data_IF_218233422218
#
_entry.id   IF_218233422218
#
_cell.length_a   1.000
_cell.length_b   1.000
_cell.length_c   1.000
_cell.angle_alpha   90.00
_cell.angle_beta   90.00
_cell.angle_gamma   90.00
#
_symmetry.space_group_name_H-M   'P 1'
#
loop_
_entity.id
_entity.type
_entity.pdbx_description
1 polymer ?
#
# COMPACT_ATOMS: atom_id res chain seq x y z
N UNK A 1 -15.06 10.54 12.51
CA UNK A 1 -15.13 9.00 12.33
C UNK A 1 -14.05 8.59 11.94
N UNK A 2 -13.89 7.08 12.34
CA UNK A 2 -12.65 6.67 11.84
C UNK A 2 -13.13 5.69 10.45
N UNK A 3 -12.38 5.51 9.57
CA UNK A 3 -13.21 4.36 8.56
C UNK A 3 -12.96 3.38 8.64
N UNK A 4 -13.71 2.08 8.29
CA UNK A 4 -13.36 1.30 8.14
C UNK A 4 -12.59 0.85 6.78
N UNK A 5 -11.49 -0.25 6.91
CA UNK A 5 -10.70 -0.57 5.68
C UNK A 5 -11.40 -1.65 5.10
N UNK A 6 -12.04 -2.19 3.68
CA UNK A 6 -12.45 -2.97 3.22
C UNK A 6 -12.06 -3.72 2.00
N UNK A 7 -11.72 -4.58 2.08
CA UNK A 7 -11.37 -5.98 1.36
C UNK A 7 -12.35 -6.60 0.62
N UNK A 8 -12.47 -6.47 -0.42
CA UNK A 8 -13.78 -7.59 -1.55
C UNK A 8 -13.08 -8.70 -1.22
N UNK A 9 -14.03 -10.09 -1.35
CA UNK A 9 -14.15 -11.12 -1.68
C UNK A 9 -13.07 -11.40 -3.41
N UNK A 10 -12.34 -12.64 -3.29
CA UNK A 10 -11.41 -12.69 -4.65
C UNK A 10 -12.98 -12.65 -5.66
N UNK A 11 -12.33 -12.02 -6.71
CA UNK A 11 -13.94 -12.30 -8.14
C UNK A 11 -13.19 -12.91 -8.66
N UNK A 12 -12.25 -13.74 -8.92
CA UNK A 12 -11.50 -14.59 -9.86
C UNK A 12 -12.69 -16.36 -9.49
N UNK A 13 -13.03 -16.47 -10.83
CA UNK A 13 -13.69 -18.12 -10.86
C UNK A 13 -12.92 -19.09 -11.46
N UNK A 14 -11.92 -19.47 -11.10
CA UNK A 14 -11.64 -20.04 -9.62
C UNK A 14 -11.55 -19.45 -8.96
N UNK A 15 -11.30 -18.55 -7.23
CA UNK A 15 -10.88 -17.89 -7.01
C UNK A 15 -9.23 -17.94 -6.33
N UNK A 16 -8.72 -16.78 -6.43
CA UNK A 16 -6.84 -16.59 -6.05
C UNK A 16 -6.36 -17.52 -5.05
N UNK A 17 -5.33 -18.50 -5.42
CA UNK A 17 -5.08 -19.10 -4.00
C UNK A 17 -4.39 -18.30 -3.28
N UNK A 18 -4.40 -16.87 -3.36
CA UNK A 18 -3.48 -15.88 -2.33
C UNK A 18 -5.04 -14.97 -2.18
N UNK A 19 -6.02 -15.22 -2.09
CA UNK A 19 -7.04 -13.96 -2.03
C UNK A 19 -8.45 -15.09 -1.31
N UNK A 20 -8.83 -14.24 0.02
CA UNK A 20 -8.14 -14.17 0.80
C UNK A 20 -6.78 -15.78 0.89
N UNK A 21 -5.76 -15.51 1.95
CA UNK A 21 -4.55 -16.24 1.83
C UNK A 21 -5.55 -17.04 2.77
N UNK A 22 -5.05 -17.85 3.14
CA UNK A 22 -4.88 -18.72 4.38
C UNK A 22 -3.86 -18.41 5.55
N UNK A 23 -4.76 -18.24 6.70
CA UNK A 23 -4.29 -17.91 7.72
C UNK A 23 -2.76 -18.32 8.01
N UNK A 24 -2.32 -19.47 8.40
CA UNK A 24 -0.92 -20.21 8.51
C UNK A 24 0.07 -20.09 7.27
N UNK A 25 -0.18 -19.47 6.14
CA UNK A 25 0.10 -19.24 5.14
C UNK A 25 1.33 -17.97 5.33
N UNK A 26 2.63 -18.57 5.04
CA UNK A 26 4.08 -17.80 4.57
C UNK A 26 4.31 -16.94 3.65
N UNK A 27 3.60 -15.72 3.91
CA UNK A 27 3.18 -14.49 2.97
C UNK A 27 3.77 -13.08 3.45
N UNK A 28 4.29 -12.67 2.63
CA UNK A 28 4.69 -10.87 2.50
C UNK A 28 3.76 -10.22 2.15
N UNK A 29 2.94 -9.12 3.10
CA UNK A 29 1.82 -8.43 2.47
C UNK A 29 2.31 -7.36 2.59
N UNK A 30 1.99 -6.21 1.17
CA UNK A 30 2.12 -4.99 1.13
C UNK A 30 1.01 -4.46 0.75
N UNK A 31 0.62 -3.56 1.56
CA UNK A 31 -0.50 -2.68 1.36
C UNK A 31 -0.10 -1.17 1.14
N UNK A 32 -0.30 -0.87 -0.21
CA UNK A 32 0.13 0.72 -0.20
C UNK A 32 -1.17 1.37 -0.97
N UNK A 33 -1.27 3.07 -1.04
CA UNK A 33 -2.59 3.87 -1.32
C UNK A 33 -2.10 5.76 -1.62
N UNK A 34 -3.03 6.06 -1.63
CA UNK A 34 -3.15 7.81 -1.76
C UNK A 34 -3.15 8.13 -0.35
N UNK A 35 -2.54 8.65 0.40
CA UNK A 35 -2.25 9.48 1.42
C UNK A 35 -3.43 9.38 2.37
N UNK A 36 -4.22 10.24 1.50
CA UNK A 36 -5.68 10.52 1.99
C UNK A 36 -6.41 9.52 2.96
N UNK A 37 -6.29 8.71 1.60
CA UNK A 37 -7.27 7.59 2.08
C UNK A 37 -6.85 6.76 3.56
N UNK A 38 -5.53 6.71 3.59
CA UNK A 38 -4.62 6.06 4.77
C UNK A 38 -4.62 7.18 6.35
N UNK A 39 -4.83 8.24 5.89
CA UNK A 39 -5.06 9.19 7.10
C UNK A 39 -6.67 9.11 7.69
N UNK A 40 -7.73 8.88 6.18
CA UNK A 40 -8.77 8.83 7.16
C UNK A 40 -9.07 7.26 7.60
N UNK A 41 -8.37 6.05 7.72
CA UNK A 41 -8.28 5.13 8.34
C UNK A 41 -7.42 5.26 9.37
N UNK A 42 -6.67 6.10 9.53
CA UNK A 42 -5.37 5.95 10.89
C UNK A 42 -5.71 7.83 11.09
N UNK A 43 -7.04 8.50 11.75
CA UNK A 43 -6.68 9.63 11.38
C UNK A 43 -6.20 10.74 12.69
N UNK A 44 -5.94 9.35 13.98
CA UNK A 44 -5.36 9.94 15.02
C UNK A 44 -3.90 9.57 15.09
N UNK A 45 -3.20 9.68 13.87
CA UNK A 45 -1.78 8.84 13.98
C UNK A 45 -1.13 10.36 13.02
N UNK A 46 0.00 10.63 14.54
CA UNK A 46 0.98 11.66 13.89
C UNK A 46 1.84 11.01 12.95
N UNK A 47 1.97 11.95 11.49
CA UNK A 47 2.45 11.53 10.43
C UNK A 47 4.40 12.58 10.36
N UNK A 48 5.40 11.61 10.41
CA UNK A 48 6.61 12.43 10.48
C UNK A 48 7.25 12.54 8.86
N UNK A 49 7.14 13.82 8.77
CA UNK A 49 7.68 14.40 7.37
C UNK A 49 8.95 14.96 7.12
N UNK A 50 9.42 14.66 8.58
CA UNK A 50 10.70 15.39 8.17
C UNK A 50 11.92 14.52 7.22
N UNK A 51 12.17 14.76 6.23
CA UNK A 51 12.93 14.19 5.24
C UNK A 51 14.30 13.47 5.59
N UNK A 52 14.85 14.68 6.40
CA UNK A 52 16.32 14.85 6.72
C UNK A 52 16.69 13.91 8.63
N UNK A 53 15.21 13.60 8.50
CA UNK A 53 15.02 12.47 9.74
C UNK A 53 14.05 11.87 9.66
N UNK A 54 14.42 10.43 8.98
CA UNK A 54 13.47 9.79 9.01
C UNK A 54 13.26 8.62 9.64
N UNK A 55 12.21 8.21 10.16
CA UNK A 55 12.10 7.41 11.39
C UNK A 55 11.22 6.45 10.58
N UNK A 56 11.51 5.32 10.91
CA UNK A 56 11.14 3.79 11.09
C UNK A 56 11.11 3.01 11.99
N UNK A 57 9.72 1.86 11.84
CA UNK A 57 8.43 2.28 11.49
C UNK A 57 7.49 3.66 11.53
N UNK A 58 7.35 4.32 10.55
CA UNK A 58 6.31 5.47 10.81
C UNK A 58 5.52 4.97 11.41
N UNK A 59 4.75 5.75 13.08
CA UNK A 59 3.64 5.72 13.58
C UNK A 59 2.64 5.21 12.82
N UNK A 60 2.41 5.10 11.35
CA UNK A 60 1.21 4.66 10.61
C UNK A 60 1.23 3.33 10.25
N UNK A 61 3.15 2.81 10.50
CA UNK A 61 3.19 1.35 9.54
C UNK A 61 2.72 0.17 10.61
N UNK A 62 3.13 -0.06 11.43
CA UNK A 62 2.25 -1.05 12.05
C UNK A 62 0.56 -1.08 12.64
N UNK A 63 0.46 -0.14 12.33
CA UNK A 63 -1.06 0.11 13.12
C UNK A 63 -1.85 -0.41 11.13
N UNK A 64 -1.64 0.09 10.48
CA UNK A 64 -1.78 -0.18 8.68
C UNK A 64 -1.99 -1.78 8.66
N UNK A 65 -0.71 -2.08 9.42
CA UNK A 65 -0.52 -3.85 9.12
C UNK A 65 -1.63 -4.10 9.70
N UNK A 66 -1.64 -3.96 11.24
CA UNK A 66 -2.67 -4.65 12.11
C UNK A 66 -4.29 -4.63 11.11
N UNK A 67 -4.35 -3.04 10.86
CA UNK A 67 -5.56 -2.89 9.90
C UNK A 67 -5.83 -4.28 8.84
N UNK A 68 -4.99 -4.44 8.43
CA UNK A 68 -4.59 -4.97 6.77
C UNK A 68 -4.91 -6.30 7.23
N UNK A 69 -4.47 -6.75 8.19
CA UNK A 69 -4.40 -8.44 9.14
C UNK A 69 -5.98 -8.44 9.37
N UNK A 70 -6.71 -7.69 9.80
CA UNK A 70 -7.71 -7.85 10.22
C UNK A 70 -8.83 -7.70 9.20
N UNK A 71 -8.95 -6.99 8.23
CA UNK A 71 -9.70 -6.83 6.87
C UNK A 71 -9.42 -8.18 6.14
N UNK A 72 -8.27 -8.87 5.84
CA UNK A 72 -7.71 -9.77 5.41
C UNK A 72 -8.49 -11.35 6.04
N UNK A 73 -8.44 -11.10 7.71
CA UNK A 73 -8.47 -12.50 8.31
C UNK A 73 -9.83 -12.67 9.21
N UNK A 74 -9.85 -11.58 9.21
CA UNK A 74 -11.65 -11.14 10.43
C UNK A 74 -11.14 -11.20 11.27
N UNK A 75 -10.45 -11.19 11.91
CA UNK A 75 -9.95 -11.05 13.57
C UNK A 75 -8.66 -10.29 13.61
N UNK A 76 -8.43 -9.78 14.94
CA UNK A 76 -6.99 -9.68 15.50
C UNK A 76 -6.17 -10.10 15.24
N UNK A 77 -5.35 -9.81 15.27
CA UNK A 77 -4.03 -10.57 15.54
C UNK A 77 -3.89 -10.83 17.37
N UNK A 78 -3.78 -12.12 17.05
CA UNK A 78 -3.60 -12.65 18.44
C UNK A 78 -2.80 -11.76 19.60
N UNK A 79 -2.69 -11.72 20.71
CA UNK A 79 -1.58 -11.33 21.57
C UNK A 79 -0.21 -11.72 21.46
N UNK A 80 -0.45 -12.86 20.97
CA UNK A 80 1.20 -13.87 20.67
C UNK A 80 1.95 -13.48 19.25
N UNK A 81 0.94 -12.90 18.33
CA UNK A 81 0.71 -12.64 17.12
C UNK A 81 0.75 -11.52 16.93
N UNK A 82 0.90 -10.65 17.73
CA UNK A 82 0.87 -8.52 17.81
C UNK A 82 2.63 -8.62 17.68
N UNK A 83 3.52 -9.54 18.01
CA UNK A 83 4.85 -9.96 17.80
C UNK A 83 5.17 -10.25 16.62
N UNK A 84 4.67 -10.86 15.63
CA UNK A 84 4.72 -11.53 14.37
C UNK A 84 4.25 -10.71 13.09
N UNK A 85 3.55 -9.35 13.26
CA UNK A 85 3.54 -8.14 12.26
C UNK A 85 4.48 -7.43 12.21
N UNK A 86 5.76 -8.22 12.00
CA UNK A 86 6.66 -7.19 11.62
C UNK A 86 7.13 -6.61 10.13
N UNK A 87 7.00 -5.06 10.87
CA UNK A 87 7.20 -4.22 9.45
C UNK A 87 8.42 -4.46 9.12
N UNK A 88 8.80 -4.65 7.32
CA UNK A 88 9.73 -4.83 7.25
C UNK A 88 10.10 -3.86 6.09
N UNK A 89 9.04 -3.16 5.49
CA UNK A 89 9.41 -2.22 4.73
C UNK A 89 8.11 -0.98 4.94
N UNK A 90 8.57 0.34 4.28
CA UNK A 90 7.18 1.30 3.67
C UNK A 90 7.53 1.74 3.12
N UNK A 91 6.62 2.19 2.02
CA UNK A 91 6.95 3.02 0.93
C UNK A 91 6.07 4.35 1.35
N UNK A 92 7.09 5.62 0.93
CA UNK A 92 5.92 7.01 0.95
C UNK A 92 6.58 7.91 -0.49
N UNK A 93 5.82 7.81 -0.84
CA UNK A 93 5.67 9.22 -2.53
C UNK A 93 6.17 10.57 -2.16
N UNK A 94 7.16 10.84 -2.34
CA UNK A 94 7.16 12.32 -1.73
C UNK A 94 7.28 13.36 -3.30
N UNK A 95 6.52 14.39 -2.72
CA UNK A 95 6.29 15.49 -3.11
C UNK A 95 7.18 16.69 -3.22
N UNK A 96 8.26 16.55 -3.64
CA UNK A 96 9.88 16.87 -3.22
C UNK A 96 9.36 18.72 -3.31
N UNK A 97 8.52 19.23 -3.70
CA UNK A 97 8.03 20.84 -4.28
C UNK A 97 7.24 21.23 -2.85
N UNK A 98 6.69 20.47 -2.30
CA UNK A 98 5.94 20.19 -1.02
C UNK A 98 6.23 20.08 0.27
N UNK A 99 7.56 19.62 -0.04
CA UNK A 99 8.13 18.20 2.05
C UNK A 99 6.73 17.74 1.99
N UNK A 100 5.80 17.52 0.84
CA UNK A 100 4.44 16.47 1.74
C UNK A 100 4.67 15.10 0.86
N UNK A 101 4.12 13.99 1.67
CA UNK A 101 3.73 12.89 0.89
C UNK A 101 1.93 12.62 0.23
N UNK A 102 2.30 12.62 -0.34
CA UNK A 102 1.27 11.72 -1.57
C UNK A 102 0.53 10.22 -1.29
N UNK A 103 1.28 9.63 -1.05
CA UNK A 103 1.41 8.05 -1.40
C UNK A 103 2.13 7.31 -0.03
N UNK A 104 1.35 6.27 0.89
CA UNK A 104 1.75 5.51 1.70
C UNK A 104 1.69 4.71 1.68
N UNK A 105 2.41 3.42 1.86
CA UNK A 105 2.00 1.94 1.98
C UNK A 105 3.35 1.41 3.14
N UNK A 106 3.09 0.13 3.60
CA UNK A 106 3.63 -0.69 4.71
C UNK A 106 3.78 -2.10 3.80
N UNK A 107 4.95 -2.59 4.21
CA UNK A 107 5.02 -4.20 3.69
C UNK A 107 5.50 -4.51 5.19
N UNK A 108 4.83 -6.00 5.59
CA UNK A 108 4.72 -6.23 6.66
C UNK A 108 5.48 -8.29 6.43
N UNK A 109 5.36 -8.98 7.07
CA UNK A 109 5.88 -10.51 6.96
C UNK A 109 4.34 -10.94 8.09
N UNK A 110 3.44 -12.12 7.08
CA UNK A 110 3.25 -12.93 7.70
C UNK A 110 3.52 -14.20 7.73
N UNK A 111 4.02 -14.84 9.32
CA UNK A 111 4.08 -16.44 9.45
C UNK A 111 5.70 -16.38 8.32
N UNK A 112 6.05 -15.71 7.73
CA UNK A 112 7.82 -15.86 7.04
C UNK A 112 8.96 -16.20 8.06
N UNK A 113 9.44 -17.18 7.65
CA UNK A 113 10.63 -16.96 8.28
C UNK A 113 11.59 -16.55 7.88
N UNK A 114 12.33 -16.22 8.86
CA UNK A 114 13.43 -15.06 9.37
C UNK A 114 14.77 -15.66 7.92
N UNK A 115 14.94 -16.34 7.76
CA UNK A 115 15.84 -17.03 6.28
C UNK A 115 14.78 -16.68 4.95
N UNK A 116 13.56 -16.92 4.71
CA UNK A 116 13.02 -16.54 3.88
C UNK A 116 13.49 -15.32 2.74
N UNK A 117 14.40 -14.81 2.45
CA UNK A 117 14.64 -13.77 1.58
C UNK A 117 13.71 -13.27 0.46
N UNK A 118 13.04 -14.28 -0.50
CA UNK A 118 11.86 -14.09 -1.32
C UNK A 118 10.69 -14.75 -1.37
N UNK A 119 9.96 -14.60 -0.31
CA UNK A 119 8.67 -15.09 0.02
C UNK A 119 7.87 -14.59 -1.04
N UNK A 120 6.49 -15.29 -1.36
CA UNK A 120 5.27 -14.76 -2.16
C UNK A 120 4.77 -13.53 -1.88
N UNK A 121 4.33 -13.03 -2.13
CA UNK A 121 3.91 -11.61 -1.99
C UNK A 121 2.55 -11.29 -2.17
N UNK A 122 1.79 -11.04 -1.01
CA UNK A 122 0.48 -10.16 -1.50
C UNK A 122 0.41 -9.08 -1.86
N UNK A 123 0.04 -8.04 -2.62
CA UNK A 123 -0.21 -6.69 -3.20
C UNK A 123 -1.80 -6.19 -3.13
N UNK A 124 -1.55 -5.06 -2.28
CA UNK A 124 -3.06 -4.77 -2.02
C UNK A 124 -2.67 -3.41 -2.49
N UNK A 125 -3.89 -2.73 -3.41
CA UNK A 125 -3.74 -1.17 -3.40
C UNK A 125 -4.82 -0.79 -2.72
N UNK A 126 -4.85 0.31 -2.07
CA UNK A 126 -6.05 1.19 -1.81
C UNK A 126 -6.62 2.09 -2.82
N UNK A 127 -7.81 1.91 -2.91
CA UNK A 127 -8.65 2.92 -4.03
C UNK A 127 -8.99 4.05 -3.74
N UNK A 128 -8.94 5.13 -3.83
CA UNK A 128 -9.56 6.16 -3.00
C UNK A 128 -10.73 6.60 -4.30
N UNK A 129 -12.21 6.73 -3.59
CA UNK A 129 -13.39 6.69 -4.74
C UNK A 129 -13.68 8.16 -4.17
N UNK A 130 -13.68 8.73 -3.24
CA UNK A 130 -14.42 10.40 -3.21
C UNK A 130 -13.79 11.50 -3.75
N UNK A 131 -12.60 11.35 -4.46
CA UNK A 131 -12.07 12.44 -5.08
C UNK A 131 -12.40 11.99 -6.56
N UNK A 132 -13.18 10.97 -7.01
CA UNK A 132 -13.11 11.15 -8.38
C UNK A 132 -14.86 10.57 -8.45
N UNK A 133 -15.17 10.17 -7.62
CA UNK A 133 -16.59 9.44 -7.36
C UNK A 133 -16.81 8.44 -8.36
N UNK A 134 -15.29 7.61 -8.10
CA UNK A 134 -14.99 6.16 -8.44
C UNK A 134 -14.56 5.90 -10.36
N UNK A 135 -14.94 7.31 -10.70
CA UNK A 135 -14.09 6.90 -12.07
C UNK A 135 -12.72 5.80 -11.99
N UNK A 136 -12.09 6.25 -11.41
CA UNK A 136 -10.41 5.48 -11.70
C UNK A 136 -10.81 3.80 -11.00
N UNK A 137 -11.77 3.72 -10.04
CA UNK A 137 -12.08 2.89 -9.80
C UNK A 137 -12.54 2.12 -10.83
N UNK A 138 -14.19 2.21 -11.18
CA UNK A 138 -14.40 1.40 -12.51
C UNK A 138 -13.94 1.66 -13.91
N UNK A 139 -12.69 2.77 -13.98
CA UNK A 139 -11.64 2.43 -15.17
C UNK A 139 -10.80 0.99 -14.93
N UNK A 140 -10.24 1.04 -13.71
CA UNK A 140 -9.30 -0.43 -13.74
C UNK A 140 -9.33 -1.44 -12.58
N UNK A 141 -10.70 -1.54 -12.51
CA UNK A 141 -11.47 -2.59 -11.90
C UNK A 141 -11.87 -3.70 -12.35
N UNK A 142 -12.24 -4.57 -13.05
CA UNK A 142 -13.04 -6.17 -13.49
C UNK A 142 -14.48 -5.47 -12.86
N UNK A 143 -14.85 -4.81 -12.17
CA UNK A 143 -16.14 -5.25 -11.25
C UNK A 143 -16.47 -3.51 -11.05
N UNK A 144 -17.66 -2.96 -10.73
CA UNK A 144 -18.43 -1.65 -10.80
C UNK A 144 -18.56 -1.97 -9.60
N UNK A 145 -18.17 -0.42 -8.96
CA UNK A 145 -18.34 0.21 -7.62
C UNK A 145 -19.18 1.45 -7.84
N UNK A 146 -20.30 1.54 -6.92
CA UNK A 146 -20.64 2.33 -6.43
C UNK A 146 -20.43 3.26 -5.55
N UNK A 147 -20.39 4.66 -5.48
CA UNK A 147 -19.39 5.72 -4.73
C UNK A 147 -20.38 5.54 -3.26
N UNK A 148 -21.55 5.79 -3.65
CA UNK A 148 -22.36 5.68 -2.46
C UNK A 148 -22.06 4.40 -1.53
N UNK A 149 -21.46 3.73 -1.59
CA UNK A 149 -21.09 2.40 -0.86
C UNK A 149 -19.95 2.46 -0.06
N UNK A 150 -19.34 3.72 -0.63
CA UNK A 150 -18.06 3.88 0.07
C UNK A 150 -17.79 5.49 0.35
N UNK A 151 -18.19 6.55 -0.12
CA UNK A 151 -17.97 7.93 0.39
C UNK A 151 -18.33 8.08 1.90
N UNK A 152 -17.97 8.34 2.81
CA UNK A 152 -18.29 8.74 4.31
C UNK A 152 -17.90 7.47 4.79
N UNK A 153 -17.86 6.17 4.07
CA UNK A 153 -18.30 4.99 5.19
C UNK A 153 -17.20 3.61 5.48
N UNK A 154 -16.05 3.52 4.45
CA UNK A 154 -15.58 2.93 4.03
C UNK A 154 -14.51 2.65 3.00
N UNK A 155 -12.87 2.87 3.12
CA UNK A 155 -12.24 2.56 2.25
C UNK A 155 -12.04 1.64 1.67
N UNK A 156 -11.88 1.44 0.12
CA UNK A 156 -11.50 -0.16 -0.70
C UNK A 156 -9.94 -0.37 -0.57
N UNK A 157 -9.58 -1.54 -0.28
CA UNK A 157 -8.59 -2.12 -0.91
C UNK A 157 -8.83 -2.94 -1.61
N UNK A 158 -7.91 -3.38 -2.66
CA UNK A 158 -8.39 -3.97 -3.74
C UNK A 158 -7.02 -5.07 -3.61
N UNK A 159 -6.44 -6.75 -3.86
CA UNK A 159 -5.51 -7.19 -3.97
C UNK A 159 -4.86 -7.32 -5.78
N UNK A 160 -4.18 -7.02 -6.18
CA UNK A 160 -3.50 -7.00 -7.31
C UNK A 160 -4.68 -8.17 -8.31
N UNK A 161 -4.68 -9.33 -7.88
CA UNK A 161 -5.33 -10.53 -8.76
C UNK A 161 -6.68 -10.23 -8.84
N UNK A 162 -8.00 -8.94 -8.57
CA UNK A 162 -8.54 -8.63 -8.74
C UNK A 162 -8.44 -7.11 -8.98
N UNK A 163 -7.64 -6.85 -10.08
CA UNK A 163 -7.01 -5.89 -11.13
C UNK A 163 -7.50 -5.63 -12.36
N UNK A 164 -7.31 -4.89 -13.07
CA UNK A 164 -7.17 -5.73 -14.74
C UNK A 164 -5.77 -5.48 -14.86
N UNK A 165 -4.73 -4.66 -14.04
CA UNK A 165 -3.61 -4.74 -14.18
C UNK A 165 -2.88 -5.43 -13.36
N UNK A 166 -1.95 -6.26 -14.23
CA UNK A 166 -1.03 -7.79 -13.74
C UNK A 166 -0.16 -7.48 -12.94
N UNK A 167 0.02 -7.54 -11.84
CA UNK A 167 1.52 -7.34 -11.28
C UNK A 167 2.44 -8.21 -11.10
N UNK A 168 2.91 -8.68 -12.59
CA UNK A 168 3.72 -9.95 -12.52
C UNK A 168 5.37 -9.40 -12.36
N UNK A 169 5.64 -7.88 -11.48
CA UNK A 169 6.69 -7.23 -11.14
C UNK A 169 6.68 -7.30 -9.18
N UNK A 170 5.32 -7.23 -9.01
CA UNK A 170 5.42 -7.11 -7.83
C UNK A 170 5.99 -7.89 -6.88
N UNK A 171 6.04 -9.23 -6.91
CA UNK A 171 6.73 -10.28 -6.25
C UNK A 171 8.42 -9.70 -5.70
N UNK A 172 9.18 -9.50 -7.13
CA UNK A 172 10.36 -8.86 -7.04
C UNK A 172 10.72 -7.85 -6.53
N UNK A 173 9.49 -6.27 -7.01
CA UNK A 173 9.53 -4.85 -6.75
C UNK A 173 9.75 -5.30 -5.09
N UNK A 174 8.59 -5.44 -4.10
CA UNK A 174 8.62 -6.04 -2.62
C UNK A 174 9.52 -6.72 -2.19
N UNK A 175 9.82 -7.54 -2.71
CA UNK A 175 11.22 -8.14 -1.92
C UNK A 175 12.07 -7.57 -1.99
N UNK A 176 12.66 -6.75 -3.01
CA UNK A 176 13.52 -5.98 -3.40
C UNK A 176 13.60 -5.02 -2.57
N UNK A 177 12.79 -4.30 -1.89
CA UNK A 177 12.77 -3.07 -1.27
C UNK A 177 12.46 -3.45 0.07
N UNK A 178 12.14 -4.73 0.18
CA UNK A 178 12.79 -5.13 2.00
C UNK A 178 14.36 -5.36 1.96
N UNK A 179 14.80 -5.96 0.76
CA UNK A 179 16.43 -6.55 1.29
C UNK A 179 17.10 -5.01 1.04
N UNK A 180 16.64 -4.61 0.38
CA UNK A 180 17.31 -2.51 0.38
C UNK A 180 17.21 -2.17 1.53
N UNK A 181 15.88 -1.72 2.43
CA UNK A 181 16.29 -1.53 4.00
C UNK A 181 17.04 -2.34 4.67
N UNK A 182 17.07 -3.76 4.79
CA UNK A 182 17.55 -4.17 5.23
C UNK A 182 19.13 -4.13 5.07
N UNK A 183 19.04 -4.08 4.53
CA UNK A 183 21.26 -3.76 3.77
C UNK A 183 21.22 -2.25 4.38
N UNK A 184 20.24 -1.17 4.48
CA UNK A 184 20.80 0.17 5.02
C UNK A 184 20.93 0.08 6.33
N UNK A 185 20.06 -1.00 7.11
CA UNK A 185 19.88 -0.96 8.36
C UNK A 185 21.08 -1.41 9.08
N UNK A 186 21.98 -2.30 8.22
CA UNK A 186 23.63 -2.74 8.36
C UNK A 186 24.39 -1.56 8.28
N UNK A 187 24.19 -0.59 7.94
CA UNK A 187 25.04 0.60 7.85
C UNK A 187 25.29 0.54 6.33
N UNK A 188 24.94 -0.17 5.39
CA UNK A 188 26.07 -0.26 3.99
C UNK A 188 25.05 1.20 3.01
N UNK A 189 25.73 1.53 2.31
CA UNK A 189 25.48 2.65 1.88
C UNK A 189 24.82 2.70 1.00
N UNK A 190 23.64 3.73 0.68
CA UNK A 190 22.56 3.85 -0.16
C UNK A 190 22.79 4.16 -1.70
N UNK A 191 24.16 4.74 -1.98
CA UNK A 191 24.78 4.49 -3.27
C UNK A 191 24.99 3.18 -3.75
N UNK A 192 25.79 2.36 -2.99
CA UNK A 192 25.88 1.10 -3.53
C UNK A 192 25.26 0.31 -3.50
N UNK A 193 24.09 0.34 -2.58
CA UNK A 193 22.65 -0.80 -2.50
C UNK A 193 21.90 -0.32 -4.22
N UNK A 194 22.10 1.13 -4.02
CA UNK A 194 21.23 1.59 -5.35
C UNK A 194 22.04 0.68 -6.82
N UNK A 195 23.34 0.70 -6.73
CA UNK A 195 24.18 0.16 -7.72
C UNK A 195 23.61 -1.05 -8.00
N UNK A 196 24.26 -2.57 -6.83
CA UNK A 196 23.64 -3.81 -6.71
C UNK A 196 22.75 -3.86 -7.55
N UNK A 197 21.14 -3.06 -6.63
CA UNK A 197 19.93 -3.68 -6.63
C UNK A 197 19.62 -3.29 -8.62
N UNK A 198 20.24 -2.04 -9.07
CA UNK A 198 20.43 -2.01 -10.64
C UNK A 198 21.18 -3.10 -11.45
N UNK A 199 22.25 -3.53 -10.73
CA UNK A 199 23.09 -4.93 -11.45
C UNK A 199 22.37 -5.87 -11.45
N UNK A 200 21.46 -6.20 -10.23
CA UNK A 200 20.57 -7.47 -10.17
C UNK A 200 19.26 -7.21 -10.62
N UNK A 201 18.96 -5.98 -11.64
CA UNK A 201 17.54 -5.69 -12.35
C UNK A 201 16.30 -5.40 -11.15
N UNK A 202 16.37 -5.39 -9.98
CA UNK A 202 15.78 -5.16 -8.87
C UNK A 202 14.78 -3.46 -9.41
N UNK A 203 15.91 -2.17 -9.40
CA UNK A 203 15.48 -1.42 -10.37
C UNK A 203 15.61 -1.33 -11.85
N UNK A 204 14.94 -0.28 -12.56
CA UNK A 204 14.80 0.12 -13.93
C UNK A 204 15.64 1.33 -13.95
N UNK A 205 16.76 1.37 -14.83
CA UNK A 205 16.88 2.68 -14.99
C UNK A 205 16.12 3.33 -15.72
N UNK A 206 15.09 3.17 -16.39
CA UNK A 206 14.55 3.69 -17.02
C UNK A 206 13.63 4.86 -16.73
N UNK A 207 13.55 5.83 -16.43
CA UNK A 207 12.96 7.37 -15.73
C UNK A 207 11.73 6.44 -16.58
N UNK A 208 10.49 6.83 -15.96
CA UNK A 208 9.18 6.30 -16.48
C UNK A 208 8.57 7.52 -17.21
N UNK A 209 8.57 7.38 -18.35
CA UNK A 209 8.18 8.28 -19.31
C UNK A 209 6.90 9.39 -19.18
N UNK A 210 5.84 8.73 -18.37
CA UNK A 210 4.68 9.42 -17.68
C UNK A 210 5.04 9.60 -16.35
N UNK A 211 5.52 11.01 -16.37
CA UNK A 211 5.01 11.16 -14.99
C UNK A 211 3.15 11.49 -14.39
N UNK A 212 3.19 10.89 -12.98
CA UNK A 212 1.60 10.75 -12.52
C UNK A 212 1.64 12.19 -12.51
N UNK A 213 1.68 13.42 -12.65
CA UNK A 213 2.11 14.39 -11.74
C UNK A 213 1.04 15.30 -12.12
N UNK A 214 0.11 14.61 -12.88
CA UNK A 214 -1.53 15.21 -13.03
C UNK A 214 -2.61 14.20 -12.15
N UNK A 215 -2.52 14.52 -11.11
CA UNK A 215 -4.32 13.44 -10.43
C UNK A 215 -5.12 15.25 -10.89
N UNK A 216 -6.20 14.22 -11.67
CA UNK A 216 -7.33 15.18 -12.06
C UNK A 216 -7.50 16.12 -10.70
N UNK A 217 -7.90 17.39 -11.04
CA UNK A 217 -8.24 18.50 -10.06
C UNK A 217 -9.15 18.19 -9.75
N UNK A 218 -10.02 18.25 -8.53
CA UNK A 218 -11.28 17.89 -8.53
C UNK A 218 -11.76 19.62 -9.18
N UNK A 219 -13.22 19.35 -10.14
CA UNK A 219 -13.78 20.75 -10.39
C UNK A 219 -13.83 21.53 -8.95
N UNK A 220 -13.49 22.87 -9.40
CA UNK A 220 -13.23 23.99 -8.28
C UNK A 220 -14.94 24.15 -8.31
N UNK A 221 -15.78 23.83 -7.46
CA UNK A 221 -17.63 24.65 -7.17
C UNK A 221 -17.03 25.81 -7.56
N UNK A 222 -17.89 26.14 -9.15
CA UNK A 222 -18.78 27.46 -9.31
C UNK A 222 -19.81 27.79 -7.99
N UNK A 223 -19.19 28.50 -7.26
CA UNK A 223 -20.17 29.11 -6.27
C UNK A 223 -21.22 29.56 -6.76
N UNK A 224 -22.20 29.24 -6.19
CA UNK A 224 -24.09 29.06 -6.79
C UNK A 224 -23.85 30.71 -6.84
N UNK A 225 -24.39 30.67 -7.82
CA UNK A 225 -25.17 32.13 -8.38
C UNK A 225 -26.43 33.07 -7.45
N UNK A 226 -26.09 33.95 -6.68
CA UNK A 226 -27.10 34.29 -5.78
C UNK A 226 -28.30 34.87 -7.09
N UNK A 227 -29.46 34.04 -7.04
CA UNK A 227 -30.68 35.11 -7.78
C UNK A 227 -31.55 35.21 -6.68
#
# INVERSE_FOLDING_TARGET
MVHSLHIPPCLRTPTHHHHPPPVDKSLRIQIEGPLVSVQKLLPNVSWHVDVCKPIFPQPAGPKLAELTYRAIYGHNALPDIGSRLVVRDEYLSWIHHKNEIDYYGVTFDNNVPSDEYFPEVLQINIIEIEADEGEYANEYLPFMISPADYIGKKILAVPRCCQKRKGSTDRRRVNGLVAERDVMRQGIDREVITKLLVGHGVYSTKIPEKRFDIVPRPPTGQAPKER
#
